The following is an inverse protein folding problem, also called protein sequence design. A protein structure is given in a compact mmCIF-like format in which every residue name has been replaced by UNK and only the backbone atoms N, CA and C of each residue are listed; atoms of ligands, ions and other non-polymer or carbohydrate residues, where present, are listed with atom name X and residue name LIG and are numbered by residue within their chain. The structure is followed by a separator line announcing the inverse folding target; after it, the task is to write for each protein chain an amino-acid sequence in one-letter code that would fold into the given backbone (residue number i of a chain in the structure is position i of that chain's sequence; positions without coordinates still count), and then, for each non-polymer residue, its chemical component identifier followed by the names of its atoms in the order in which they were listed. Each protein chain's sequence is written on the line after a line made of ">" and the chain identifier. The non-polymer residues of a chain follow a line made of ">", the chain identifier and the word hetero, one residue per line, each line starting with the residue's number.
data_IF_964981445022
#
_entry.id   IF_964981445022
#
_cell.length_a   1.000
_cell.length_b   1.000
_cell.length_c   1.000
_cell.angle_alpha   90.00
_cell.angle_beta   90.00
_cell.angle_gamma   90.00
#
_symmetry.space_group_name_H-M   'P 1'
#
loop_
_entity.id
_entity.type
_entity.pdbx_description
1 polymer ?
#
# COMPACT_ATOMS: atom_id res chain seq x y z
N UNK A 1 -6.76 29.26 -9.44
CA UNK A 1 -6.66 28.31 -8.85
C UNK A 1 -7.97 27.20 -8.41
N UNK A 2 -8.05 25.91 -9.56
CA UNK A 2 -8.81 25.60 -9.21
C UNK A 2 -7.97 23.88 -8.51
N UNK A 3 -9.15 23.12 -7.39
CA UNK A 3 -8.80 22.31 -6.73
C UNK A 3 -9.90 21.08 -7.63
N UNK A 4 -8.73 19.99 -7.91
CA UNK A 4 -8.59 18.76 -8.84
C UNK A 4 -8.97 17.05 -8.47
N UNK A 5 -9.68 16.37 -8.30
CA UNK A 5 -9.75 15.44 -7.61
C UNK A 5 -8.88 14.37 -8.48
N UNK A 6 -7.64 13.07 -7.94
CA UNK A 6 -7.02 12.85 -8.58
C UNK A 6 -7.18 11.40 -7.83
N UNK A 7 -6.93 10.69 -8.89
CA UNK A 7 -7.03 8.85 -8.65
C UNK A 7 -6.13 7.83 -9.17
N UNK A 8 -5.68 7.40 -8.93
CA UNK A 8 -4.45 6.59 -9.32
C UNK A 8 -4.89 5.32 -8.87
N UNK A 9 -4.82 4.15 -9.28
CA UNK A 9 -5.65 2.47 -9.45
C UNK A 9 -4.56 1.52 -9.67
N UNK A 10 -3.80 0.88 -9.14
CA UNK A 10 -2.96 0.07 -9.11
C UNK A 10 -3.55 -1.57 -8.79
N UNK A 11 -3.51 -2.50 -9.95
CA UNK A 11 -4.23 -3.99 -9.77
C UNK A 11 -2.58 -4.50 -10.28
N UNK A 12 -2.42 -5.57 -9.11
CA UNK A 12 -1.49 -6.38 -9.09
C UNK A 12 -2.18 -7.49 -8.53
N UNK A 13 -1.31 -9.11 -8.93
CA UNK A 13 -1.40 -10.04 -8.40
C UNK A 13 -0.05 -10.73 -7.84
N UNK A 14 0.23 -11.03 -6.70
CA UNK A 14 1.55 -11.58 -6.55
C UNK A 14 1.65 -12.92 -5.78
N UNK A 15 2.65 -13.73 -6.04
CA UNK A 15 2.71 -15.05 -5.75
C UNK A 15 3.83 -15.09 -5.17
N UNK A 16 3.05 -15.16 -3.67
CA UNK A 16 4.13 -14.78 -2.62
C UNK A 16 4.68 -15.99 -1.60
N UNK A 17 6.14 -16.63 -2.04
CA UNK A 17 6.02 -17.66 -1.21
C UNK A 17 5.97 -17.80 0.39
N UNK A 18 6.30 -18.15 1.00
CA UNK A 18 6.25 -18.78 3.23
C UNK A 18 7.64 -18.19 2.97
N UNK A 19 8.25 -17.88 3.99
CA UNK A 19 9.65 -17.67 4.23
C UNK A 19 10.03 -16.67 4.70
N UNK A 20 11.51 -16.31 5.97
CA UNK A 20 11.95 -15.08 6.12
C UNK A 20 12.32 -14.22 5.24
N UNK A 21 12.87 -15.20 4.03
CA UNK A 21 13.98 -14.20 2.82
C UNK A 21 13.13 -13.32 2.20
N UNK A 22 11.96 -14.24 1.51
CA UNK A 22 11.38 -14.20 0.45
C UNK A 22 9.70 -14.05 0.35
N UNK A 23 9.51 -14.09 1.55
CA UNK A 23 7.66 -13.81 2.13
C UNK A 23 7.11 -13.17 1.91
N UNK A 24 7.14 -12.05 1.06
CA UNK A 24 6.61 -10.60 1.48
C UNK A 24 6.79 -9.86 -0.10
N UNK A 25 5.63 -9.00 -0.22
CA UNK A 25 5.37 -7.71 -1.49
C UNK A 25 6.11 -6.49 -0.65
N UNK A 26 6.67 -5.74 -1.42
CA UNK A 26 6.56 -4.41 -0.59
C UNK A 26 6.51 -3.46 -1.68
N UNK A 27 5.21 -2.13 -1.42
CA UNK A 27 4.59 -1.62 -2.70
C UNK A 27 4.78 0.15 -1.79
N UNK A 28 6.03 1.02 -2.24
CA UNK A 28 6.30 1.90 -2.01
C UNK A 28 5.44 3.27 -2.70
N UNK A 29 4.91 3.83 -1.73
CA UNK A 29 4.16 5.36 -2.35
C UNK A 29 4.34 6.73 -1.36
N UNK A 30 4.53 7.78 -1.80
CA UNK A 30 4.85 8.91 -0.98
C UNK A 30 4.03 9.67 -1.04
N UNK A 31 3.42 10.40 0.40
CA UNK A 31 2.40 11.13 0.53
C UNK A 31 2.59 12.67 1.14
N UNK A 32 2.60 13.93 -0.05
CA UNK A 32 2.90 15.13 0.35
C UNK A 32 1.21 15.73 0.92
N UNK A 33 0.96 16.01 2.18
CA UNK A 33 -0.50 16.42 2.61
C UNK A 33 -0.62 17.82 2.04
N UNK A 34 0.77 18.62 2.11
CA UNK A 34 0.62 19.69 1.67
C UNK A 34 -0.05 19.99 0.06
N UNK A 35 0.05 19.14 -0.66
CA UNK A 35 0.10 19.19 -2.45
C UNK A 35 -0.81 17.80 -2.57
N UNK A 36 -1.37 17.18 -1.61
CA UNK A 36 -1.90 16.36 -1.68
C UNK A 36 -3.24 16.15 -0.73
N UNK A 37 -4.31 17.13 -1.00
CA UNK A 37 -5.20 16.99 -0.17
C UNK A 37 -6.26 16.39 0.48
N UNK A 38 -6.62 15.87 1.46
CA UNK A 38 -7.62 14.70 1.62
C UNK A 38 -7.11 13.75 1.39
N UNK A 39 -5.54 13.45 0.72
CA UNK A 39 -5.19 11.90 0.76
C UNK A 39 -6.18 10.54 1.31
N UNK A 40 -5.68 9.91 0.87
CA UNK A 40 -6.67 8.11 1.19
C UNK A 40 -5.75 7.47 0.41
N UNK A 41 -5.56 5.98 0.83
CA UNK A 41 -5.14 5.05 0.18
C UNK A 41 -6.60 3.92 0.68
N UNK A 42 -7.52 3.75 -0.27
CA UNK A 42 -8.23 2.75 -0.60
C UNK A 42 -7.44 1.16 -1.08
N UNK A 43 -8.13 0.26 -0.02
CA UNK A 43 -6.88 -0.59 -0.07
C UNK A 43 -8.29 -1.98 -0.57
N UNK A 44 -8.06 -3.08 -1.61
CA UNK A 44 -8.67 -4.86 -1.55
C UNK A 44 -7.75 -5.78 -2.01
N UNK A 45 -7.94 -6.41 -0.70
CA UNK A 45 -6.71 -7.44 -0.57
C UNK A 45 -7.27 -8.59 -0.60
N UNK A 46 -7.21 -9.48 -1.52
CA UNK A 46 -7.71 -11.00 -1.36
C UNK A 46 -6.95 -12.13 -1.63
N UNK A 47 -6.50 -13.26 -1.04
CA UNK A 47 -6.15 -14.60 -0.64
C UNK A 47 -6.84 -15.18 -1.61
N UNK A 48 -6.08 -15.53 -3.15
CA UNK A 48 -7.13 -16.81 -3.57
C UNK A 48 -6.92 -17.97 -4.09
N UNK A 49 -5.82 -18.61 -3.31
CA UNK A 49 -5.62 -20.06 -3.43
C UNK A 49 -5.39 -20.69 -1.97
N UNK A 50 -5.55 -20.00 -0.88
CA UNK A 50 -4.88 -20.40 0.35
C UNK A 50 -6.32 -19.99 1.37
N UNK A 51 -6.60 -21.01 1.86
CA UNK A 51 -7.16 -20.48 3.31
C UNK A 51 -6.91 -20.27 5.04
N UNK A 52 -5.62 -19.98 4.08
CA UNK A 52 -4.69 -18.90 5.65
C UNK A 52 -4.46 -17.93 5.46
N UNK A 53 -4.79 -17.08 6.53
CA UNK A 53 -4.78 -15.31 6.50
C UNK A 53 -3.15 -14.81 5.89
N UNK A 54 -3.40 -13.75 4.88
CA UNK A 54 -2.01 -12.58 5.14
C UNK A 54 -1.75 -11.08 5.94
N UNK A 55 -1.20 -11.19 6.04
CA UNK A 55 -0.52 -10.26 7.32
C UNK A 55 -0.76 -9.03 5.76
N UNK A 56 -1.22 -7.90 6.29
CA UNK A 56 -0.90 -6.24 5.58
C UNK A 56 -0.77 -5.76 6.93
N UNK A 57 0.90 -4.99 6.60
CA UNK A 57 1.17 -3.65 7.40
C UNK A 57 1.15 -2.57 6.23
N UNK A 58 1.36 -1.59 6.91
CA UNK A 58 1.74 0.00 6.24
C UNK A 58 2.75 0.25 7.19
N UNK A 59 4.05 0.74 6.97
CA UNK A 59 5.31 0.94 7.60
C UNK A 59 5.75 2.63 6.92
N UNK A 60 6.65 3.60 7.58
CA UNK A 60 7.51 3.91 7.06
C UNK A 60 8.29 3.63 6.29
N UNK A 61 8.77 4.26 4.94
CA UNK A 61 9.63 3.44 4.34
C UNK A 61 11.40 3.09 5.28
N UNK A 62 11.73 4.16 6.19
CA UNK A 62 12.55 3.86 6.97
C UNK A 62 13.07 2.80 7.89
N UNK A 63 12.01 2.48 8.15
CA UNK A 63 11.30 1.15 9.11
C UNK A 63 12.00 -0.02 8.43
N UNK A 64 11.51 -0.30 7.16
CA UNK A 64 11.59 -1.43 5.93
C UNK A 64 13.54 -2.48 6.28
N UNK A 65 14.33 -1.45 6.21
CA UNK A 65 15.81 -2.35 6.79
C UNK A 65 15.35 -3.01 7.82
N UNK A 66 15.09 -2.53 9.31
CA UNK A 66 15.07 -3.55 10.35
C UNK A 66 14.03 -4.23 10.35
N UNK A 67 12.75 -4.24 9.50
CA UNK A 67 11.58 -5.03 9.50
C UNK A 67 11.92 -6.45 8.47
N UNK A 68 12.28 -6.24 7.69
CA UNK A 68 13.24 -7.01 6.63
C UNK A 68 14.73 -7.94 7.47
N UNK A 69 14.81 -7.57 8.28
CA UNK A 69 15.33 -8.40 9.21
C UNK A 69 15.82 -9.42 10.18
N UNK A 70 14.16 -9.23 9.81
CA UNK A 70 13.16 -9.72 11.43
C UNK A 70 14.43 -9.77 12.17
N UNK A 71 14.46 -8.69 13.09
CA UNK A 71 14.77 -8.56 14.68
C UNK A 71 13.39 -8.34 15.07
N UNK A 72 13.47 -8.46 16.79
CA UNK A 72 12.65 -7.85 17.81
C UNK A 72 12.26 -6.64 17.56
N UNK A 73 11.06 -6.30 16.62
CA UNK A 73 11.29 -4.52 15.89
C UNK A 73 9.90 -4.03 17.14
N UNK A 74 10.61 -4.01 17.98
CA UNK A 74 9.16 -3.39 19.17
C UNK A 74 9.13 -1.82 18.91
N UNK A 75 10.27 -1.53 18.80
CA UNK A 75 10.04 0.14 18.11
C UNK A 75 9.73 0.51 17.08
N UNK A 76 9.02 -0.75 16.15
CA UNK A 76 8.77 -0.51 14.76
C UNK A 76 7.14 -0.42 14.99
N UNK A 77 6.43 1.08 14.82
CA UNK A 77 5.06 1.12 14.96
C UNK A 77 4.39 1.20 13.74
N UNK A 78 3.91 -0.21 13.14
CA UNK A 78 3.37 0.28 11.70
C UNK A 78 1.88 1.58 12.26
N UNK A 79 1.86 2.08 10.58
CA UNK A 79 0.50 3.01 10.31
C UNK A 79 -0.72 2.57 10.70
N UNK A 80 -0.27 0.85 9.69
CA UNK A 80 -1.56 -0.22 10.02
C UNK A 80 -1.48 -1.21 9.89
N UNK A 81 -1.78 -2.42 10.72
CA UNK A 81 -1.71 -3.87 10.58
C UNK A 81 -3.19 -4.47 10.64
N UNK A 82 -2.68 -5.57 9.78
CA UNK A 82 -4.21 -6.38 10.28
C UNK A 82 -4.15 -7.61 9.03
N UNK A 83 -4.60 -8.78 9.62
CA UNK A 83 -4.37 -10.27 9.01
C UNK A 83 -5.94 -10.79 8.59
N UNK A 84 -5.87 -11.38 7.23
CA UNK A 84 -7.13 -11.42 7.24
C UNK A 84 -6.99 -12.53 5.60
N UNK A 85 -8.06 -13.08 4.86
CA UNK A 85 -7.89 -13.90 3.84
C UNK A 85 -8.54 -12.54 2.65
N UNK A 86 -9.87 -11.69 3.14
CA UNK A 86 -10.22 -10.60 2.31
C UNK A 86 -10.30 -9.36 3.43
N UNK A 87 -9.79 -8.39 2.63
CA UNK A 87 -9.50 -6.80 3.34
C UNK A 87 -9.33 -6.20 2.36
N UNK A 88 -10.73 -5.12 3.21
CA UNK A 88 -11.04 -4.05 2.05
C UNK A 88 -11.24 -2.88 3.31
N UNK A 89 -9.83 -1.66 3.36
CA UNK A 89 -9.86 -0.94 4.23
C UNK A 89 -9.63 0.91 3.38
N UNK A 90 -9.09 1.31 4.06
CA UNK A 90 -8.75 2.82 3.57
C UNK A 90 -7.93 3.21 4.94
N UNK A 91 -6.61 3.76 4.98
CA UNK A 91 -5.53 4.50 5.10
C UNK A 91 -5.70 5.87 4.81
N UNK A 92 -5.97 6.40 6.10
CA UNK A 92 -5.45 7.86 6.29
C UNK A 92 -4.45 8.74 6.73
N UNK A 93 -3.10 8.92 5.96
CA UNK A 93 -2.13 8.85 6.66
C UNK A 93 -2.46 10.62 7.37
N UNK A 94 -1.68 10.90 8.33
CA UNK A 94 -1.63 12.48 9.13
C UNK A 94 -0.54 12.95 8.91
N UNK A 95 0.64 12.32 8.41
CA UNK A 95 1.82 13.17 8.35
C UNK A 95 2.26 12.59 6.58
N UNK A 96 3.23 13.72 6.14
CA UNK A 96 3.86 13.71 4.85
C UNK A 96 4.75 12.68 5.15
N UNK A 97 5.01 11.57 4.11
CA UNK A 97 5.91 10.69 4.51
C UNK A 97 6.34 10.13 3.30
N UNK A 98 7.15 9.06 3.51
CA UNK A 98 7.62 8.24 2.23
C UNK A 98 6.80 6.75 2.69
N UNK A 99 6.28 6.13 2.42
CA UNK A 99 5.33 4.93 2.93
C UNK A 99 5.50 3.50 2.07
N UNK A 100 5.55 2.80 2.87
CA UNK A 100 5.37 1.18 2.35
C UNK A 100 4.08 0.42 2.56
N UNK A 101 3.48 -0.24 2.01
CA UNK A 101 2.56 -1.11 1.73
C UNK A 101 3.29 -2.33 1.35
N UNK A 102 2.87 -3.39 2.56
CA UNK A 102 3.62 -4.65 3.09
C UNK A 102 2.43 -5.77 2.84
N UNK A 103 2.66 -7.16 2.10
CA UNK A 103 2.17 -8.10 2.35
C UNK A 103 3.00 -8.87 2.67
N UNK A 104 3.03 -9.58 4.00
CA UNK A 104 3.66 -10.15 4.62
C UNK A 104 2.91 -12.06 4.64
N UNK A 105 3.76 -12.51 3.97
CA UNK A 105 3.49 -14.52 4.51
C UNK A 105 4.96 -14.54 4.77
N UNK A 106 5.27 -14.22 5.75
CA UNK A 106 6.48 -14.96 6.37
C UNK A 106 6.24 -15.65 7.15
N UNK A 107 5.36 -15.27 8.03
CA UNK A 107 4.98 -16.09 9.36
C UNK A 107 3.98 -17.16 9.02
N UNK A 108 3.82 -17.76 7.70
CA UNK A 108 3.31 -19.03 7.58
C UNK A 108 3.80 -20.36 8.23
N UNK A 109 2.91 -21.33 8.45
CA UNK A 109 3.40 -22.05 9.17
C UNK A 109 3.89 -23.14 8.17
N UNK A 110 3.63 -23.17 7.10
CA UNK A 110 3.67 -23.88 6.22
C UNK A 110 4.62 -23.91 5.20
N UNK A 111 5.87 -24.21 5.48
CA UNK A 111 7.00 -23.74 5.26
C UNK A 111 7.32 -23.51 3.20
N UNK A 112 6.47 -24.11 2.84
CA UNK A 112 5.98 -24.43 0.98
C UNK A 112 4.97 -24.03 0.60
N UNK A 113 4.06 -23.08 1.30
CA UNK A 113 2.89 -22.59 0.96
C UNK A 113 3.01 -20.93 0.16
N UNK A 114 2.71 -21.01 -1.12
CA UNK A 114 2.71 -20.05 -2.31
C UNK A 114 1.52 -19.37 -1.69
N UNK A 115 1.35 -18.35 -1.40
CA UNK A 115 0.05 -17.33 -1.54
C UNK A 115 -0.17 -17.05 -3.09
N UNK A 116 -1.46 -16.74 -3.63
CA UNK A 116 -1.56 -15.84 -4.48
C UNK A 116 -2.39 -14.71 -3.75
N UNK A 117 -1.72 -13.66 -4.09
CA UNK A 117 -3.05 -12.54 -3.47
C UNK A 117 -3.02 -11.59 -5.25
N UNK A 118 -4.32 -10.73 -4.36
CA UNK A 118 -4.99 -10.07 -5.26
C UNK A 118 -5.14 -8.53 -4.77
N UNK A 119 -4.05 -7.52 -5.72
CA UNK A 119 -4.27 -6.56 -4.48
C UNK A 119 -4.45 -5.34 -5.36
N UNK A 120 -5.66 -4.84 -5.02
CA UNK A 120 -6.24 -3.40 -5.56
C UNK A 120 -5.11 -2.14 -4.91
N UNK A 121 -4.86 -1.38 -5.25
CA UNK A 121 -4.82 0.07 -4.22
C UNK A 121 -5.26 1.53 -5.47
N UNK A 122 -6.03 2.21 -4.48
CA UNK A 122 -6.44 3.01 -5.15
C UNK A 122 -6.13 4.40 -4.43
N UNK A 123 -5.15 5.43 -4.63
CA UNK A 123 -5.20 6.57 -4.40
C UNK A 123 -5.76 7.52 -4.43
N UNK A 124 -6.50 8.34 -3.75
CA UNK A 124 -7.08 9.59 -4.35
C UNK A 124 -6.66 10.29 -2.95
N UNK A 125 -6.88 12.17 -3.94
CA UNK A 125 -6.10 12.94 -3.51
C UNK A 125 -6.91 13.92 -3.76
N UNK A 126 -7.16 15.41 -3.26
CA UNK A 126 -7.17 16.70 -3.99
C UNK A 126 -5.95 17.76 -4.62
N UNK A 127 -5.64 18.33 -5.30
CA UNK A 127 -4.78 19.02 -6.02
C UNK A 127 -4.89 20.09 -6.81
N UNK A 128 -4.30 21.40 -6.09
CA UNK A 128 -4.42 22.96 -6.73
C UNK A 128 -3.74 22.76 -8.13
N UNK A 129 -4.42 22.95 -9.36
CA UNK A 129 -4.26 23.09 -10.36
C UNK A 129 -4.09 24.17 -10.97
N UNK A 130 -2.93 24.80 -11.46
CA UNK A 130 -3.02 26.22 -12.65
C UNK A 130 -3.91 25.95 -13.55
N UNK A 131 -4.43 27.17 -14.10
CA UNK A 131 -5.42 27.28 -15.16
C UNK A 131 -4.58 26.86 -16.71
N UNK A 132 -3.57 26.66 -16.91
CA UNK A 132 -2.84 26.53 -18.03
C UNK A 132 -2.57 24.60 -18.00
N UNK A 133 -2.37 24.24 -16.82
CA UNK A 133 -2.33 22.68 -16.53
C UNK A 133 -3.74 21.72 -16.79
N UNK A 134 -4.80 23.00 -16.24
CA UNK A 134 -5.79 22.44 -16.92
C UNK A 134 -6.15 22.31 -18.18
N UNK A 135 -6.05 23.51 -18.81
CA UNK A 135 -6.29 23.30 -20.08
C UNK A 135 -5.44 21.99 -20.85
N UNK A 136 -4.52 21.79 -20.67
CA UNK A 136 -4.06 20.25 -21.16
C UNK A 136 -4.05 19.15 -20.59
N UNK A 137 -4.76 19.11 -19.30
CA UNK A 137 -5.30 17.97 -18.78
C UNK A 137 -6.86 17.74 -19.74
N UNK A 138 -7.85 18.84 -20.08
CA UNK A 138 -8.87 19.21 -20.85
C UNK A 138 -8.37 18.17 -21.88
N UNK A 139 -7.42 19.02 -22.99
CA UNK A 139 -6.73 18.31 -23.99
C UNK A 139 -6.36 16.89 -24.15
N UNK A 140 -5.86 16.19 -22.92
CA UNK A 140 -5.46 14.63 -22.96
C UNK A 140 -6.76 14.07 -22.59
N UNK A 141 -7.84 14.38 -22.60
CA UNK A 141 -8.87 13.62 -22.23
C UNK A 141 -10.13 14.33 -23.04
N UNK A 142 -9.54 14.88 -23.82
CA UNK A 142 -10.52 14.52 -25.33
C UNK A 142 -10.19 14.32 -26.53
#
# INVERSE_FOLDING_TARGET
>A
MKILPHVMRNINEFNIPAGNSHGYEILYFGVNLILMFKYRLSFDIKVQNSAKEIEILILGRNDIPAWKENKDNSEIKPYYNKNGLKINDVFRPTISDAYAFVINNRKSSISHEVKTVEVILTHNWKQEVKESQLKEHIKTQG
#
